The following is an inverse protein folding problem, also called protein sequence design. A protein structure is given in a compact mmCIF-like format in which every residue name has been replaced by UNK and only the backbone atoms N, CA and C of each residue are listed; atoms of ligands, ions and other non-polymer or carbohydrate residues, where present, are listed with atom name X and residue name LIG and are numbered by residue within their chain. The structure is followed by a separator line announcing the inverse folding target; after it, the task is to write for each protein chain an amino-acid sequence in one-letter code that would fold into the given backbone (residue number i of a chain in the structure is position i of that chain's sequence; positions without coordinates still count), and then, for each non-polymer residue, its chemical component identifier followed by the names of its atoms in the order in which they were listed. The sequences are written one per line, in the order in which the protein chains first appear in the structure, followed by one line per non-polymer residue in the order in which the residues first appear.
data_IF_706483191840
#
_entry.id   IF_706483191840
#
_cell.length_a   1.000
_cell.length_b   1.000
_cell.length_c   1.000
_cell.angle_alpha   90.00
_cell.angle_beta   90.00
_cell.angle_gamma   90.00
#
_symmetry.space_group_name_H-M   'P 1'
#
loop_
_entity.id
_entity.type
_entity.pdbx_description
1 polymer ?
#
# COMPACT_ATOMS: atom_id res chain seq x y z
N UNK A 1 -33.01 -7.06 -23.63
CA UNK A 1 -31.61 -6.17 -23.77
C UNK A 1 -31.57 -5.49 -22.79
N UNK A 2 -32.96 -4.86 -22.95
CA UNK A 2 -32.80 -3.47 -21.93
C UNK A 2 -32.51 -3.39 -20.45
N UNK A 3 -32.80 -4.36 -20.00
CA UNK A 3 -32.13 -4.99 -18.58
C UNK A 3 -31.18 -5.50 -18.50
N UNK A 4 -30.65 -6.21 -19.33
CA UNK A 4 -28.95 -6.88 -19.19
C UNK A 4 -28.06 -5.37 -19.18
N UNK A 5 -28.24 -4.21 -19.85
CA UNK A 5 -27.56 -3.21 -19.98
C UNK A 5 -27.46 -2.77 -18.62
N UNK A 6 -28.47 -2.60 -18.24
CA UNK A 6 -28.52 -2.11 -16.69
C UNK A 6 -28.11 -2.84 -15.16
N UNK A 7 -28.04 -4.18 -15.33
CA UNK A 7 -27.88 -4.64 -15.03
C UNK A 7 -25.51 -5.05 -15.04
N UNK A 8 -25.11 -4.77 -16.27
CA UNK A 8 -23.78 -4.38 -16.49
C UNK A 8 -23.58 -2.93 -15.96
N UNK A 9 -24.59 -1.52 -16.23
CA UNK A 9 -24.29 -0.89 -15.42
C UNK A 9 -23.78 -0.57 -13.89
N UNK A 10 -24.66 -1.22 -13.31
CA UNK A 10 -25.07 -1.31 -12.17
C UNK A 10 -23.41 -2.63 -11.23
N UNK A 11 -23.37 -3.42 -12.46
CA UNK A 11 -22.16 -4.15 -11.73
C UNK A 11 -20.66 -3.29 -12.03
N UNK A 12 -20.71 -2.18 -13.05
CA UNK A 12 -19.44 -1.67 -13.70
C UNK A 12 -19.53 -0.37 -12.06
N UNK A 13 -20.76 0.20 -12.11
CA UNK A 13 -20.98 0.83 -10.57
C UNK A 13 -20.44 0.41 -9.11
N UNK A 14 -20.84 -0.80 -8.79
CA UNK A 14 -20.49 -1.50 -7.77
C UNK A 14 -18.79 -1.67 -7.92
N UNK A 15 -18.62 -2.16 -8.72
CA UNK A 15 -17.16 -2.41 -9.13
C UNK A 15 -16.58 -0.99 -8.84
N UNK A 16 -16.25 -0.10 -9.22
CA UNK A 16 -15.97 1.63 -9.02
C UNK A 16 -16.00 2.18 -7.99
N UNK A 17 -17.24 1.72 -7.03
CA UNK A 17 -17.69 2.15 -5.75
C UNK A 17 -16.59 0.99 -5.01
N UNK A 18 -16.53 0.07 -4.50
CA UNK A 18 -16.05 -0.96 -4.13
C UNK A 18 -14.39 -0.80 -3.52
N UNK A 19 -13.35 -0.20 -3.95
CA UNK A 19 -12.10 0.18 -3.31
C UNK A 19 -12.58 1.10 -2.11
N UNK A 20 -13.39 1.99 -2.55
CA UNK A 20 -12.98 3.76 -1.82
C UNK A 20 -14.38 2.64 -0.29
N UNK A 21 -15.12 1.65 -0.25
CA UNK A 21 -16.04 0.89 0.60
C UNK A 21 -14.78 0.53 1.56
N UNK A 22 -13.60 -0.48 0.58
CA UNK A 22 -12.34 -0.91 1.74
C UNK A 22 -11.57 0.36 2.46
N UNK A 23 -11.45 1.05 1.74
CA UNK A 23 -10.83 2.77 2.03
C UNK A 23 -11.15 3.24 3.44
N UNK A 24 -12.50 3.34 3.57
CA UNK A 24 -13.41 3.50 4.30
C UNK A 24 -13.55 2.80 5.58
N UNK A 25 -13.15 1.36 5.16
CA UNK A 25 -13.27 0.41 6.52
C UNK A 25 -11.23 0.64 6.86
N UNK A 26 -10.74 0.90 6.15
CA UNK A 26 -9.28 0.93 6.44
C UNK A 26 -9.17 2.14 7.14
N UNK A 27 -9.75 3.25 7.28
CA UNK A 27 -9.80 4.71 8.04
C UNK A 27 -10.50 4.06 9.20
N UNK A 28 -11.68 3.74 9.46
CA UNK A 28 -12.56 3.46 10.63
C UNK A 28 -11.71 2.35 11.31
N UNK A 29 -10.97 1.11 10.82
CA UNK A 29 -9.97 -0.09 11.73
C UNK A 29 -8.88 1.20 12.26
N UNK A 30 -8.42 2.17 11.34
CA UNK A 30 -6.90 2.99 11.98
C UNK A 30 -7.82 3.55 13.24
N UNK A 31 -8.97 4.42 13.03
CA UNK A 31 -9.31 5.38 14.09
C UNK A 31 -9.49 4.90 15.28
N UNK A 32 -10.42 3.57 15.08
CA UNK A 32 -11.15 2.44 16.25
C UNK A 32 -9.66 1.63 17.14
N UNK A 33 -8.45 1.91 16.36
CA UNK A 33 -7.43 0.74 16.46
C UNK A 33 -7.94 -0.53 16.80
N UNK A 34 -9.08 -0.72 15.90
CA UNK A 34 -9.36 -2.60 15.86
C UNK A 34 -8.21 -3.11 15.04
N UNK A 35 -6.93 -3.17 15.16
CA UNK A 35 -6.25 -4.63 15.16
C UNK A 35 -6.75 -5.58 14.04
N UNK A 36 -7.65 -6.08 14.48
CA UNK A 36 -8.31 -7.73 13.92
C UNK A 36 -8.70 -7.18 12.12
N UNK A 37 -10.19 -6.15 12.50
CA UNK A 37 -10.36 -5.06 11.10
C UNK A 37 -9.06 -4.70 10.11
N UNK A 38 -8.07 -3.86 10.86
CA UNK A 38 -7.01 -3.88 10.10
C UNK A 38 -6.09 -4.66 9.75
N UNK A 39 -5.93 -5.94 10.36
CA UNK A 39 -5.21 -7.14 9.41
C UNK A 39 -5.91 -8.04 8.54
N UNK A 40 -7.10 -7.59 8.73
CA UNK A 40 -7.84 -8.56 7.41
C UNK A 40 -7.79 -7.71 6.54
N UNK A 41 -7.45 -6.58 6.41
CA UNK A 41 -7.01 -5.44 5.33
C UNK A 41 -6.04 -5.28 4.77
N UNK A 42 -4.88 -6.08 5.40
CA UNK A 42 -3.72 -5.91 4.84
C UNK A 42 -3.27 -7.24 4.56
N UNK A 43 -2.45 -7.29 2.99
CA UNK A 43 -1.39 -8.76 3.13
C UNK A 43 -0.03 -8.20 3.32
N UNK A 44 0.40 -8.34 4.59
CA UNK A 44 1.58 -8.12 5.11
C UNK A 44 2.90 -8.96 4.23
N UNK A 45 2.26 -9.71 3.44
CA UNK A 45 3.26 -10.77 3.18
C UNK A 45 3.89 -9.95 1.38
N UNK A 46 2.72 -9.86 0.59
CA UNK A 46 2.99 -8.87 -0.03
C UNK A 46 3.31 -7.17 0.28
N UNK A 47 3.11 -6.63 1.30
CA UNK A 47 4.04 -5.77 1.89
C UNK A 47 5.01 -5.78 2.17
N UNK A 48 5.72 -6.95 2.32
CA UNK A 48 7.07 -7.25 2.89
C UNK A 48 7.89 -7.69 1.59
N UNK A 49 7.05 -8.23 0.59
CA UNK A 49 7.84 -8.42 -0.31
C UNK A 49 7.86 -7.20 -1.64
N UNK A 50 6.79 -6.11 -1.93
CA UNK A 50 7.11 -5.04 -2.49
C UNK A 50 8.04 -3.98 -2.26
N UNK A 51 8.05 -4.05 -0.55
CA UNK A 51 9.19 -3.36 0.01
C UNK A 51 10.63 -3.78 -0.25
N UNK A 52 11.07 -5.22 -0.04
CA UNK A 52 11.89 -5.74 -0.91
C UNK A 52 12.42 -5.67 -1.83
N UNK A 53 11.35 -5.59 -3.19
CA UNK A 53 11.93 -5.13 -4.21
C UNK A 53 12.24 -3.93 -4.33
N UNK A 54 11.58 -2.91 -3.80
CA UNK A 54 11.78 -1.31 -3.97
C UNK A 54 13.18 -1.09 -3.25
N UNK A 55 13.63 -1.92 -2.12
CA UNK A 55 14.79 -1.51 -2.35
C UNK A 55 16.05 -2.13 -2.85
N UNK A 56 15.89 -3.49 -3.17
CA UNK A 56 16.46 -3.94 -4.24
C UNK A 56 16.71 -3.04 -5.60
N UNK A 57 15.46 -2.65 -5.86
CA UNK A 57 15.58 -1.73 -7.19
C UNK A 57 16.51 -0.79 -6.77
N UNK A 58 16.60 0.45 -5.81
CA UNK A 58 16.88 1.01 -5.11
C UNK A 58 18.63 1.10 -5.24
N UNK A 59 18.82 0.14 -4.96
CA UNK A 59 20.50 -0.38 -4.39
C UNK A 59 20.93 -0.30 -5.82
N UNK A 60 19.92 -1.36 -6.58
CA UNK A 60 21.00 -1.26 -8.20
C UNK A 60 20.99 -0.67 -8.84
N UNK A 61 19.70 0.69 -8.66
CA UNK A 61 19.94 1.55 -9.51
C UNK A 61 20.98 2.98 -9.18
N UNK A 62 20.72 3.12 -7.55
CA UNK A 62 21.33 4.20 -7.46
C UNK A 62 22.82 4.31 -7.18
N UNK A 63 23.27 2.81 -6.74
CA UNK A 63 24.72 2.66 -6.16
C UNK A 63 25.82 2.69 -7.39
N UNK A 64 27.16 2.91 -7.56
CA UNK A 64 27.68 3.26 -8.55
C UNK A 64 28.14 1.95 -8.72
N UNK A 65 28.41 2.12 -9.95
CA UNK A 65 28.56 0.29 -10.56
C UNK A 65 30.07 -0.40 -10.63
N UNK A 66 30.93 0.66 -10.28
CA UNK A 66 32.05 0.37 -10.95
C UNK A 66 33.24 -0.20 -9.92
N UNK A 67 33.52 -0.23 -8.84
CA UNK A 67 34.27 -0.88 -7.63
C UNK A 67 33.31 -2.11 -7.11
N UNK A 68 34.76 -2.86 -6.94
CA UNK A 68 34.53 -4.38 -5.97
C UNK A 68 33.90 -3.91 -4.48
N UNK A 69 34.28 -2.79 -3.63
CA UNK A 69 33.92 -2.32 -2.79
C UNK A 69 32.65 -2.32 -2.70
N UNK A 70 32.48 -1.18 -3.67
CA UNK A 70 30.92 -1.19 -3.69
C UNK A 70 30.34 -2.56 -3.64
N UNK A 71 30.29 -3.31 -4.37
CA UNK A 71 30.07 -4.73 -4.26
C UNK A 71 29.50 -5.61 -3.03
N UNK A 72 30.35 -5.50 -2.62
CA UNK A 72 30.38 -5.84 -1.39
C UNK A 72 29.35 -4.88 0.06
N UNK A 73 29.34 -3.84 -0.60
CA UNK A 73 28.55 -2.95 0.35
C UNK A 73 27.22 -2.84 -0.02
N UNK A 74 26.96 -2.97 -1.13
CA UNK A 74 25.61 -3.72 -1.77
C UNK A 74 24.99 -4.67 -1.27
N UNK A 75 25.85 -5.65 -0.93
CA UNK A 75 25.22 -7.07 -0.79
C UNK A 75 24.92 -7.08 0.80
N UNK A 76 25.96 -6.13 1.75
CA UNK A 76 25.17 -5.87 2.98
C UNK A 76 23.95 -4.92 3.30
N UNK A 77 24.25 -4.22 2.91
CA UNK A 77 23.17 -3.15 2.43
C UNK A 77 21.41 -4.36 1.91
N UNK A 78 21.88 -4.87 1.50
CA UNK A 78 20.39 -6.11 0.60
C UNK A 78 19.99 -6.90 1.98
N UNK A 79 21.06 -7.17 2.76
CA UNK A 79 20.62 -8.33 3.90
C UNK A 79 20.48 -7.91 5.04
N UNK A 80 20.86 -6.44 5.63
CA UNK A 80 20.73 -5.60 6.94
C UNK A 80 19.15 -4.95 6.09
N UNK A 81 18.97 -4.61 4.61
CA UNK A 81 17.63 -4.10 4.73
C UNK A 81 17.01 -5.27 4.43
N UNK A 82 16.78 -6.24 4.29
CA UNK A 82 16.03 -7.11 4.13
C UNK A 82 15.31 -8.03 5.61
N UNK A 83 16.54 -7.95 6.32
CA UNK A 83 16.24 -8.47 8.32
C UNK A 83 15.66 -7.34 8.56
N UNK A 84 16.18 -5.87 8.33
CA UNK A 84 15.16 -4.99 9.22
C UNK A 84 13.92 -4.64 8.31
N UNK A 85 13.36 -5.38 7.36
CA UNK A 85 12.02 -4.87 6.71
C UNK A 85 11.29 -6.22 7.26
N UNK A 86 11.84 -6.98 7.67
CA UNK A 86 11.46 -8.49 7.64
C UNK A 86 11.28 -8.29 9.14
N UNK A 87 11.52 -7.82 10.36
CA UNK A 87 11.60 -7.35 11.45
C UNK A 87 10.90 -6.19 12.10
N UNK A 88 11.03 -5.21 10.98
CA UNK A 88 10.11 -3.70 11.60
C UNK A 88 8.88 -3.96 10.54
N UNK A 89 8.10 -4.19 9.30
CA UNK A 89 7.02 -4.03 8.97
C UNK A 89 6.11 -4.67 9.92
N UNK A 90 5.89 -5.13 10.59
CA UNK A 90 4.66 -5.54 11.05
C UNK A 90 2.95 -4.68 11.34
N UNK A 91 1.95 -5.07 11.09
CA UNK A 91 0.90 -4.57 10.90
C UNK A 91 0.61 -3.71 12.06
N UNK A 92 0.98 -4.00 13.57
CA UNK A 92 0.50 -3.08 14.15
C UNK A 92 1.62 -1.60 14.07
N UNK A 93 3.06 -1.75 13.59
CA UNK A 93 3.80 -0.79 13.07
C UNK A 93 3.16 0.20 12.20
N UNK A 94 2.55 -0.35 11.14
CA UNK A 94 1.68 0.16 10.09
C UNK A 94 0.38 1.01 10.60
N UNK A 95 -0.33 0.42 11.57
CA UNK A 95 -1.17 0.80 12.30
C UNK A 95 -0.85 2.52 13.01
N UNK A 96 -0.03 2.00 14.16
CA UNK A 96 1.01 3.28 14.77
C UNK A 96 0.95 4.64 13.59
N UNK A 97 1.79 4.11 12.44
CA UNK A 97 1.85 4.95 11.75
C UNK A 97 0.85 5.59 11.09
N UNK A 98 -0.11 5.17 10.20
CA UNK A 98 -1.25 5.83 10.12
C UNK A 98 -2.21 6.24 10.89
N UNK A 99 -2.34 6.24 12.35
CA UNK A 99 -2.87 6.50 12.79
C UNK A 99 -1.78 8.49 13.35
N UNK A 100 -0.87 8.68 13.56
CA UNK A 100 -0.41 9.86 13.68
C UNK A 100 -0.48 10.44 12.48
N UNK A 101 -1.04 10.03 11.27
CA UNK A 101 -1.66 10.88 10.13
C UNK A 101 -3.29 11.84 10.91
N UNK A 102 -3.98 10.72 11.43
CA UNK A 102 -4.86 10.46 11.85
C UNK A 102 -6.04 10.21 11.28
N UNK A 103 -7.21 10.59 11.28
CA UNK A 103 -8.74 9.82 10.67
C UNK A 103 -8.10 10.33 8.89
N UNK A 104 -7.87 8.95 8.24
CA UNK A 104 -7.02 8.73 6.65
C UNK A 104 -8.37 9.35 5.90
N UNK A 105 -9.23 9.01 6.02
CA UNK A 105 -10.30 9.62 5.03
C UNK A 105 -10.28 10.92 4.68
N UNK A 106 -10.19 11.44 6.18
CA UNK A 106 -10.02 13.42 5.98
C UNK A 106 -8.95 13.83 5.23
N UNK A 107 -8.08 12.97 5.15
CA UNK A 107 -6.56 12.95 4.68
C UNK A 107 -6.14 12.57 3.27
N UNK A 108 -6.94 11.78 2.56
CA UNK A 108 -7.26 11.61 1.33
C UNK A 108 -6.88 12.84 0.20
N UNK A 109 -5.83 13.32 -0.37
CA UNK A 109 -5.86 14.12 -1.23
C UNK A 109 -6.05 13.62 -2.99
N UNK A 110 -5.52 12.60 -3.15
CA UNK A 110 -5.82 11.77 -4.47
C UNK A 110 -6.75 10.11 -4.05
N UNK A 111 -7.27 9.66 -4.77
CA UNK A 111 -7.69 8.15 -4.82
C UNK A 111 -8.03 7.80 -6.12
N UNK A 112 -7.57 6.83 -6.68
CA UNK A 112 -7.96 7.03 -8.09
C UNK A 112 -7.32 4.98 -8.66
N UNK A 113 -7.97 4.58 -9.80
CA UNK A 113 -7.25 3.26 -10.35
C UNK A 113 -5.85 3.64 -11.04
N UNK A 114 -4.73 2.86 -10.96
CA UNK A 114 -4.11 2.67 -11.11
C UNK A 114 -3.54 1.80 -12.66
N UNK A 115 -4.92 0.73 -11.56
CA UNK A 115 -4.84 -0.51 -13.33
C UNK A 115 -6.23 -0.92 -12.99
N UNK A 116 -6.90 -1.84 -13.41
CA UNK A 116 -8.10 -2.71 -12.57
C UNK A 116 -8.00 -3.49 -11.94
N UNK A 117 -6.70 -3.28 -11.01
CA UNK A 117 -6.68 -4.33 -9.93
C UNK A 117 -5.63 -3.90 -9.25
N UNK A 118 -5.45 -2.22 -8.90
CA UNK A 118 -4.44 -1.41 -8.46
C UNK A 118 -5.10 -0.03 -8.43
N UNK A 119 -5.40 0.21 -7.08
CA UNK A 119 -5.80 1.55 -6.14
C UNK A 119 -5.11 2.28 -5.72
N UNK A 120 -4.54 3.36 -6.23
CA UNK A 120 -3.60 4.44 -5.54
C UNK A 120 -4.21 5.61 -4.89
N UNK A 121 -3.90 5.60 -3.24
CA UNK A 121 -4.38 6.51 -2.53
C UNK A 121 -3.32 7.25 -1.92
N UNK A 122 -3.34 8.54 -1.75
CA UNK A 122 -2.12 9.62 -1.66
C UNK A 122 -2.79 10.51 -0.22
N UNK A 123 -2.55 10.54 0.89
CA UNK A 123 -2.47 11.02 2.28
C UNK A 123 -1.96 12.07 2.48
N UNK A 124 -2.15 13.33 2.69
CA UNK A 124 -1.88 14.79 2.59
C UNK A 124 -1.47 15.44 1.34
N UNK A 125 -0.65 16.58 1.67
CA UNK A 125 -0.63 17.18 0.39
C UNK A 125 0.11 16.65 -0.29
N UNK A 126 0.21 17.37 -1.99
CA UNK A 126 1.85 17.22 -2.72
C UNK A 126 2.73 18.00 -2.04
N UNK A 127 3.65 18.02 -2.11
CA UNK A 127 5.08 18.63 -1.56
C UNK A 127 5.38 18.62 -0.67
N UNK A 128 4.24 17.92 0.68
CA UNK A 128 4.55 17.65 1.97
C UNK A 128 4.92 16.79 2.70
N UNK A 129 5.89 15.77 1.87
CA UNK A 129 6.26 14.14 2.20
C UNK A 129 4.56 13.51 2.39
N UNK A 130 3.80 13.26 1.73
CA UNK A 130 2.53 12.49 1.50
C UNK A 130 2.43 11.13 1.51
N UNK A 131 1.65 10.70 2.24
CA UNK A 131 1.55 9.37 2.22
C UNK A 131 1.02 7.99 1.42
N UNK A 132 1.92 7.24 1.02
CA UNK A 132 0.94 6.92 -0.54
C UNK A 132 0.70 5.00 -0.08
N UNK A 133 -0.31 4.97 0.20
CA UNK A 133 -0.78 3.63 -0.03
C UNK A 133 -1.92 2.94 -1.10
N UNK A 134 -1.24 2.02 -1.27
CA UNK A 134 -1.63 0.96 -2.48
C UNK A 134 -2.43 -0.20 -2.17
N UNK A 135 -3.64 -0.21 -2.71
CA UNK A 135 -4.42 -1.25 -2.80
C UNK A 135 -4.53 -2.26 -3.56
N UNK A 136 -4.65 -3.93 -3.76
CA UNK A 136 -4.39 -4.69 -4.71
C UNK A 136 -6.09 -5.53 -4.50
N UNK A 137 -6.31 -5.58 -5.66
CA UNK A 137 -7.58 -6.69 -5.69
C UNK A 137 -7.50 -8.30 -5.34
N UNK A 138 -7.45 -8.42 -4.31
CA UNK A 138 -7.10 -9.85 -4.00
C UNK A 138 -8.59 -10.71 -3.99
N UNK A 139 -8.52 -11.61 -4.21
CA UNK A 139 -9.77 -12.83 -4.21
C UNK A 139 -11.03 -11.92 -3.55
N UNK A 140 -11.39 -11.10 -4.78
CA UNK A 140 -12.14 -10.08 -4.25
C UNK A 140 -12.21 -9.04 -3.64
N UNK A 141 -11.03 -9.27 -2.62
CA UNK A 141 -11.14 -7.83 -1.47
C UNK A 141 -10.23 -7.13 -2.10
N UNK A 142 -10.66 -5.91 -1.49
CA UNK A 142 -9.49 -5.10 -1.86
C UNK A 142 -8.18 -4.66 -0.98
N UNK A 143 -6.95 -5.07 -0.49
CA UNK A 143 -6.02 -5.47 0.18
C UNK A 143 -5.29 -4.26 -0.06
N UNK A 144 -4.35 -3.42 1.36
CA UNK A 144 -3.28 -2.84 1.12
C UNK A 144 -2.01 -3.90 0.84
N UNK A 145 -1.63 -3.28 -0.16
CA UNK A 145 -0.39 -4.02 -0.69
C UNK A 145 1.23 -3.50 -0.79
N UNK A 146 0.99 -2.16 -0.39
CA UNK A 146 2.18 -1.16 -0.16
C UNK A 146 2.12 0.02 0.23
N UNK A 147 2.66 0.62 1.05
CA UNK A 147 2.57 1.90 2.10
C UNK A 147 3.89 2.24 1.79
N UNK A 148 4.05 3.43 1.56
CA UNK A 148 5.31 4.98 0.76
C UNK A 148 5.01 5.84 1.25
N UNK A 149 6.08 6.29 1.25
CA UNK A 149 6.47 8.34 1.18
C UNK A 149 6.85 8.68 -0.37
#
# INVERSE_FOLDING_TARGET
MKYFSGLIFLAIMTYLVWPYVHLYQLSNAVANNDQVAFNQLLDIETIRLNHKKNIEWKINHLAPQQNPLSGMMREGAKIFGNTAVDTMIDANWILERLRQIGPLWDKVTFAFFESPTRFTIRLGELGHNPVHVEMTLQDWNWRVTAIYE
#
